data_IF_511170505823
#
_entry.id   IF_511170505823
#
_cell.length_a   1.000
_cell.length_b   1.000
_cell.length_c   1.000
_cell.angle_alpha   90.00
_cell.angle_beta   90.00
_cell.angle_gamma   90.00
#
_symmetry.space_group_name_H-M   'P 1'
#
loop_
_entity.id
_entity.type
_entity.pdbx_description
1 polymer ?
#
# COMPACT_ATOMS: atom_id res chain seq x y z
N UNK A 1 -2.77 -9.01 -4.43
CA UNK A 1 -3.98 -8.74 -4.42
C UNK A 1 -4.68 -7.75 -3.01
N UNK A 2 -4.71 -6.84 -3.48
CA UNK A 2 -4.89 -5.29 -1.99
C UNK A 2 -6.13 -5.39 -1.60
N UNK A 3 -6.78 -4.89 -0.45
CA UNK A 3 -7.89 -4.99 -0.06
C UNK A 3 -8.76 -3.69 -1.24
N UNK A 4 -8.31 -3.11 -1.88
CA UNK A 4 -9.14 -2.27 -2.85
C UNK A 4 -9.35 -3.25 -4.74
N UNK A 5 -8.39 -3.42 -4.55
CA UNK A 5 -7.91 -3.61 -6.32
C UNK A 5 -6.85 -5.04 -6.43
N UNK A 6 -7.24 -5.71 -7.35
CA UNK A 6 -5.91 -6.87 -7.94
C UNK A 6 -5.60 -6.27 -9.01
N UNK A 7 -4.07 -6.30 -9.44
CA UNK A 7 -3.18 -6.02 -10.28
C UNK A 7 -2.55 -6.51 -10.91
N UNK A 8 -2.08 -6.53 -12.33
CA UNK A 8 -1.71 -7.41 -13.06
C UNK A 8 -0.46 -6.49 -13.29
N UNK A 9 0.66 -6.66 -13.43
CA UNK A 9 1.89 -5.86 -13.65
C UNK A 9 3.02 -6.99 -14.65
N UNK A 10 3.25 -7.01 -15.92
CA UNK A 10 3.56 -7.22 -16.69
C UNK A 10 5.11 -6.60 -17.07
N UNK A 11 6.50 -7.51 -16.38
CA UNK A 11 7.61 -6.82 -16.10
C UNK A 11 8.44 -7.58 -17.52
N UNK A 12 9.47 -7.60 -17.64
CA UNK A 12 10.68 -7.90 -18.27
C UNK A 12 12.26 -8.19 -17.23
N UNK A 13 12.22 -9.15 -17.04
CA UNK A 13 13.32 -8.99 -15.99
C UNK A 13 14.65 -10.34 -16.51
N UNK A 14 15.67 -10.07 -15.90
CA UNK A 14 16.86 -10.71 -16.40
C UNK A 14 17.55 -10.67 -15.29
N UNK A 15 18.80 -11.49 -15.43
CA UNK A 15 19.31 -11.43 -14.13
C UNK A 15 20.40 -10.81 -13.95
N UNK A 16 20.42 -9.98 -12.52
CA UNK A 16 21.52 -8.31 -12.49
C UNK A 16 20.77 -6.91 -13.18
N UNK A 17 19.88 -7.16 -13.64
CA UNK A 17 19.45 -6.26 -14.36
C UNK A 17 18.23 -5.52 -13.42
N UNK A 18 17.72 -4.38 -13.67
CA UNK A 18 16.37 -3.60 -12.95
C UNK A 18 15.05 -4.52 -14.19
N UNK A 19 14.07 -5.03 -12.95
CA UNK A 19 13.02 -5.07 -13.86
C UNK A 19 12.30 -4.13 -14.32
N UNK A 20 11.79 -4.14 -15.86
CA UNK A 20 11.43 -3.00 -16.34
C UNK A 20 9.68 -3.49 -16.71
N UNK A 21 8.79 -2.66 -16.17
CA UNK A 21 7.22 -2.82 -15.98
C UNK A 21 7.34 -2.44 -17.76
N UNK A 22 6.26 -3.55 -17.99
CA UNK A 22 5.68 -3.21 -19.92
C UNK A 22 4.21 -3.13 -20.16
N UNK A 23 3.39 -3.87 -18.93
CA UNK A 23 2.05 -3.49 -19.28
C UNK A 23 1.56 -3.56 -17.82
N UNK A 24 0.32 -2.33 -17.46
CA UNK A 24 -0.11 -3.11 -15.96
C UNK A 24 -1.57 -2.85 -16.29
N UNK A 25 -2.64 -3.87 -15.95
CA UNK A 25 -3.43 -3.93 -16.04
C UNK A 25 -5.15 -3.94 -14.12
N UNK A 26 -5.58 -3.18 -14.03
CA UNK A 26 -6.12 -3.17 -12.24
C UNK A 26 -7.80 -3.50 -13.00
N UNK A 27 -7.72 -4.30 -11.76
CA UNK A 27 -9.72 -4.94 -11.17
C UNK A 27 -9.72 -3.75 -10.16
N UNK A 28 -10.93 -3.41 -9.60
CA UNK A 28 -11.31 -2.84 -9.01
C UNK A 28 -12.60 -3.68 -7.85
N UNK A 29 -12.16 -3.96 -6.76
CA UNK A 29 -12.94 -5.37 -6.39
C UNK A 29 -13.24 -4.83 -5.27
N UNK A 30 -12.78 -3.74 -4.22
CA UNK A 30 -13.28 -3.36 -3.02
C UNK A 30 -13.47 -4.58 -1.96
N UNK A 31 -12.41 -5.40 -1.55
CA UNK A 31 -12.71 -6.72 -1.14
C UNK A 31 -13.00 -6.74 0.40
N UNK A 32 -12.07 -5.56 0.75
CA UNK A 32 -12.30 -5.05 2.25
C UNK A 32 -13.74 -4.59 2.80
N UNK A 33 -14.61 -4.18 1.36
CA UNK A 33 -15.96 -3.88 1.90
C UNK A 33 -16.93 -4.87 1.98
N UNK A 34 -16.57 -6.43 1.30
CA UNK A 34 -17.18 -6.81 0.95
C UNK A 34 -17.45 -8.26 1.93
N UNK A 35 -16.15 -8.59 3.35
CA UNK A 35 -16.55 -8.76 4.34
C UNK A 35 -17.61 -9.10 4.99
N UNK A 36 -17.91 -9.84 5.37
CA UNK A 36 -19.44 -9.99 6.02
C UNK A 36 -19.08 -10.01 7.62
N UNK A 37 -20.50 -10.04 8.32
CA UNK A 37 -20.61 -9.71 9.88
C UNK A 37 -19.59 -10.87 10.51
N UNK A 38 -19.10 -12.03 9.99
CA UNK A 38 -18.82 -13.34 10.48
C UNK A 38 -16.99 -12.56 9.99
N UNK A 39 -16.72 -12.08 9.29
CA UNK A 39 -15.29 -11.71 8.99
C UNK A 39 -14.92 -12.99 7.77
N UNK A 40 -16.05 -13.24 6.68
CA UNK A 40 -15.62 -14.33 5.97
C UNK A 40 -15.96 -12.97 4.30
N UNK A 41 -15.36 -13.52 3.26
CA UNK A 41 -15.14 -12.95 2.07
C UNK A 41 -16.32 -13.47 1.67
N UNK A 42 -17.46 -12.98 1.07
CA UNK A 42 -18.79 -12.88 0.25
C UNK A 42 -18.13 -13.67 -1.06
N UNK A 43 -19.20 -15.10 -1.49
CA UNK A 43 -19.28 -15.73 -1.95
C UNK A 43 -19.26 -14.68 -3.25
N UNK A 44 -19.45 -13.89 -4.12
CA UNK A 44 -19.99 -12.62 -4.40
C UNK A 44 -18.52 -11.96 -4.73
N UNK A 45 -18.11 -11.55 -3.72
CA UNK A 45 -16.62 -11.05 -3.84
C UNK A 45 -15.74 -12.55 -4.33
N UNK A 46 -15.60 -13.52 -3.54
CA UNK A 46 -14.85 -14.34 -4.18
C UNK A 46 -14.28 -15.13 -5.52
N UNK A 47 -16.07 -14.87 -6.39
CA UNK A 47 -16.52 -15.02 -7.92
C UNK A 47 -15.38 -14.24 -8.53
N UNK A 48 -16.26 -12.34 -7.91
CA UNK A 48 -15.06 -11.51 -8.54
C UNK A 48 -13.67 -11.75 -8.98
N UNK A 49 -13.28 -12.04 -7.37
CA UNK A 49 -11.62 -12.53 -7.52
C UNK A 49 -11.16 -13.26 -8.56
N UNK A 50 -11.63 -14.06 -8.66
CA UNK A 50 -11.83 -15.51 -9.48
C UNK A 50 -11.64 -15.11 -10.93
N UNK A 51 -12.60 -14.85 -11.26
CA UNK A 51 -12.93 -13.99 -12.49
C UNK A 51 -11.95 -12.80 -13.02
N UNK A 52 -10.97 -12.18 -12.16
CA UNK A 52 -10.04 -11.19 -12.03
C UNK A 52 -8.97 -11.84 -12.40
N UNK A 53 -8.67 -13.22 -11.53
CA UNK A 53 -7.64 -13.89 -11.48
C UNK A 53 -7.30 -14.66 -13.21
N UNK A 54 -8.78 -15.45 -13.74
CA UNK A 54 -8.60 -15.91 -14.74
C UNK A 54 -8.32 -15.13 -16.07
N UNK A 55 -8.96 -13.82 -15.97
CA UNK A 55 -8.68 -12.64 -17.41
C UNK A 55 -7.10 -12.34 -17.00
N UNK A 56 -6.36 -12.06 -16.28
CA UNK A 56 -5.35 -11.37 -15.60
C UNK A 56 -4.12 -12.73 -16.18
N UNK A 57 -4.71 -14.14 -15.74
CA UNK A 57 -3.96 -15.35 -16.24
C UNK A 57 -3.63 -15.01 -17.88
N UNK A 58 -4.93 -14.97 -18.78
CA UNK A 58 -5.39 -14.83 -20.01
C UNK A 58 -3.94 -13.69 -20.51
N UNK A 59 -4.65 -12.44 -19.84
CA UNK A 59 -3.30 -11.35 -20.21
C UNK A 59 -1.89 -12.15 -20.05
N UNK A 60 -1.57 -12.13 -19.63
CA UNK A 60 -0.58 -13.14 -19.22
C UNK A 60 0.54 -14.16 -19.75
N UNK A 61 -0.83 -15.37 -20.17
CA UNK A 61 -0.07 -16.34 -21.12
C UNK A 61 -0.29 -15.28 -22.69
N UNK A 62 -1.17 -14.68 -23.49
CA UNK A 62 -0.73 -13.80 -24.20
C UNK A 62 -0.20 -12.63 -24.43
N UNK A 63 0.52 -12.60 -23.26
CA UNK A 63 2.00 -11.30 -23.12
C UNK A 63 2.99 -12.68 -23.13
N UNK A 64 3.56 -13.78 -23.80
CA UNK A 64 4.39 -14.77 -23.15
C UNK A 64 5.21 -14.56 -22.07
N UNK A 65 4.32 -14.71 -21.05
CA UNK A 65 5.23 -14.50 -19.60
C UNK A 65 5.14 -16.28 -19.41
N UNK A 66 6.37 -16.53 -18.79
CA UNK A 66 6.74 -17.91 -18.09
C UNK A 66 6.69 -17.70 -16.59
N UNK A 67 6.41 -17.00 -16.04
CA UNK A 67 5.73 -17.54 -14.83
C UNK A 67 5.17 -15.99 -13.96
N UNK A 68 4.04 -16.53 -13.23
CA UNK A 68 3.22 -15.90 -12.45
C UNK A 68 3.81 -15.76 -11.06
N UNK A 69 3.15 -15.24 -10.10
CA UNK A 69 3.88 -14.85 -8.89
C UNK A 69 2.71 -13.73 -8.29
N UNK A 70 1.59 -14.53 -7.46
CA UNK A 70 0.18 -14.26 -7.43
C UNK A 70 0.62 -13.97 -5.76
N UNK A 71 0.35 -13.16 -4.89
CA UNK A 71 -0.13 -12.34 -3.36
C UNK A 71 -0.89 -11.81 -3.33
N UNK A 72 -1.61 -12.41 -1.77
CA UNK A 72 -2.55 -11.40 -1.45
C UNK A 72 -1.98 -10.99 0.06
N UNK A 73 -2.83 -9.74 0.56
CA UNK A 73 -2.72 -8.92 1.13
C UNK A 73 -3.99 -9.26 2.42
N UNK A 74 -3.72 -7.78 2.99
CA UNK A 74 -4.88 -8.08 4.37
C UNK A 74 -6.24 -8.18 4.24
N UNK A 75 -7.05 -7.98 3.39
CA UNK A 75 -8.80 -8.05 2.94
C UNK A 75 -8.40 -9.44 2.80
N UNK A 76 -7.80 -10.30 2.28
CA UNK A 76 -7.93 -11.72 2.23
C UNK A 76 -7.36 -12.56 2.79
N UNK A 77 -5.66 -11.96 3.38
CA UNK A 77 -5.64 -13.27 4.40
C UNK A 77 -6.32 -12.61 5.99
N UNK A 78 -7.02 -11.85 6.21
CA UNK A 78 -7.30 -11.33 7.40
C UNK A 78 -9.17 -11.97 7.07
N UNK A 79 -9.45 -12.46 5.78
CA UNK A 79 -10.97 -13.08 6.11
C UNK A 79 -10.91 -14.30 6.47
N UNK A 80 -11.85 -14.77 7.40
CA UNK A 80 -12.44 -16.50 8.05
C UNK A 80 -12.32 -17.44 6.65
N UNK A 81 -12.22 -17.26 5.96
CA UNK A 81 -12.18 -18.12 4.70
C UNK A 81 -11.34 -17.89 4.04
N UNK A 82 -10.03 -17.59 3.96
CA UNK A 82 -9.40 -17.13 3.23
C UNK A 82 -8.76 -18.71 2.88
N UNK A 83 -8.34 -19.91 3.33
CA UNK A 83 -7.99 -20.94 2.75
C UNK A 83 -9.06 -21.42 2.02
N UNK A 84 -10.14 -20.96 2.21
CA UNK A 84 -11.29 -21.77 1.19
C UNK A 84 -11.23 -21.02 -0.19
N UNK A 85 -11.43 -19.63 -0.29
CA UNK A 85 -11.29 -19.25 -1.53
C UNK A 85 -10.10 -18.84 -2.11
N UNK A 86 -8.51 -18.97 -1.70
CA UNK A 86 -7.52 -19.69 -2.30
C UNK A 86 -7.56 -21.01 -2.87
N UNK A 87 -8.30 -21.96 -2.58
CA UNK A 87 -8.23 -23.07 -2.62
C UNK A 87 -9.45 -22.71 -4.14
N UNK A 88 -10.47 -22.42 -4.01
CA UNK A 88 -11.41 -21.98 -5.14
C UNK A 88 -10.36 -21.16 -5.99
N UNK A 89 -9.26 -19.94 -6.03
CA UNK A 89 -8.81 -19.58 -7.25
C UNK A 89 -7.71 -20.27 -7.55
N UNK A 90 -7.31 -21.53 -6.93
CA UNK A 90 -6.09 -22.34 -7.24
C UNK A 90 -6.95 -23.60 -8.44
N UNK A 91 -8.18 -24.14 -7.67
CA UNK A 91 -8.72 -25.07 -8.65
C UNK A 91 -9.20 -24.44 -9.94
N UNK A 92 -9.38 -23.50 -10.28
CA UNK A 92 -10.36 -22.86 -11.28
C UNK A 92 -9.28 -22.00 -12.28
N UNK A 93 -8.34 -21.23 -11.54
CA UNK A 93 -7.16 -20.97 -12.49
C UNK A 93 -5.84 -21.40 -12.52
N UNK A 94 -5.17 -22.27 -11.89
CA UNK A 94 -4.30 -22.75 -11.84
C UNK A 94 -3.21 -22.16 -11.12
N UNK A 95 -3.71 -20.67 -10.79
CA UNK A 95 -2.68 -19.96 -10.16
C UNK A 95 -2.38 -20.22 -8.63
N UNK A 96 -1.97 -20.45 -7.87
CA UNK A 96 -1.44 -20.42 -6.50
C UNK A 96 -1.05 -18.91 -6.02
N UNK A 97 -1.81 -18.73 -5.21
CA UNK A 97 -2.04 -17.37 -4.44
C UNK A 97 -0.88 -17.39 -2.81
N UNK A 98 0.18 -16.77 -2.58
CA UNK A 98 0.89 -16.88 -1.39
C UNK A 98 0.65 -15.35 -0.83
N UNK A 99 0.22 -15.39 0.65
CA UNK A 99 -0.69 -14.58 1.70
C UNK A 99 0.45 -14.21 2.21
N UNK A 100 0.95 -12.95 1.61
CA UNK A 100 2.13 -12.44 2.84
C UNK A 100 1.72 -11.87 4.23
N UNK A 101 2.39 -12.53 4.93
CA UNK A 101 2.54 -11.27 6.52
C UNK A 101 2.41 -9.82 6.57
N UNK A 102 1.91 -8.98 7.12
CA UNK A 102 2.02 -7.82 7.54
C UNK A 102 3.58 -7.59 7.39
N UNK A 103 4.42 -8.46 8.63
CA UNK A 103 5.81 -8.13 8.35
C UNK A 103 6.25 -8.10 7.34
N UNK A 104 5.98 -9.29 6.43
CA UNK A 104 6.52 -9.24 5.17
C UNK A 104 5.98 -8.30 4.30
N UNK A 105 5.16 -7.91 4.28
CA UNK A 105 4.36 -6.87 3.03
C UNK A 105 5.26 -5.59 3.57
N UNK A 106 5.79 -5.17 5.17
CA UNK A 106 6.80 -3.81 5.32
C UNK A 106 7.60 -4.23 4.66
N UNK A 107 8.48 -5.46 5.02
CA UNK A 107 9.50 -5.64 4.61
C UNK A 107 9.66 -5.17 3.09
N UNK A 108 8.85 -5.82 2.28
CA UNK A 108 8.86 -6.05 0.77
C UNK A 108 8.79 -4.39 0.49
N UNK A 109 7.87 -3.71 1.30
CA UNK A 109 7.84 -2.09 1.02
C UNK A 109 9.22 -0.92 1.15
N UNK A 110 9.87 -1.97 2.16
CA UNK A 110 10.78 -1.32 2.27
C UNK A 110 12.05 -1.65 1.33
N UNK A 111 12.04 -2.67 1.03
CA UNK A 111 13.08 -3.21 -0.14
C UNK A 111 12.59 -2.14 -1.47
N UNK A 112 11.58 -2.59 -1.85
CA UNK A 112 11.13 -1.07 -2.99
C UNK A 112 11.53 0.30 -3.23
N UNK A 113 11.82 0.91 -1.71
CA UNK A 113 11.94 1.94 -1.70
C UNK A 113 13.21 2.22 -1.36
N UNK A 114 13.95 0.99 -0.75
CA UNK A 114 15.56 1.28 -0.80
C UNK A 114 16.38 1.20 -1.95
N UNK A 115 15.72 0.44 -2.87
CA UNK A 115 15.81 0.14 -4.31
C UNK A 115 16.08 1.41 -5.39
N UNK A 116 14.63 2.26 -4.65
CA UNK A 116 14.20 3.53 -5.29
C UNK A 116 14.53 4.77 -5.22
N UNK A 117 15.15 4.56 -3.61
CA UNK A 117 16.58 5.85 -3.39
C UNK A 117 17.76 5.66 -3.55
N UNK A 118 18.01 3.96 -3.52
CA UNK A 118 19.41 3.67 -3.29
C UNK A 118 19.87 3.83 -1.69
N UNK A 119 21.46 3.59 -1.79
CA UNK A 119 21.93 3.43 -0.10
C UNK A 119 22.44 4.97 0.16
N UNK A 120 22.82 5.36 -0.28
CA UNK A 120 23.62 7.22 -0.64
C UNK A 120 21.92 7.81 0.05
N UNK A 121 21.05 7.49 0.53
CA UNK A 121 19.77 7.93 1.15
C UNK A 121 19.93 7.09 2.92
N UNK A 122 21.08 7.18 3.17
CA UNK A 122 21.42 6.59 4.72
C UNK A 122 20.05 5.56 4.95
N UNK A 123 19.62 5.94 6.07
CA UNK A 123 18.48 5.40 7.23
C UNK A 123 17.22 5.89 6.73
N UNK A 124 16.32 4.99 6.53
CA UNK A 124 14.88 5.05 5.50
C UNK A 124 13.94 4.53 6.40
N UNK A 125 13.42 5.73 7.19
CA UNK A 125 11.84 5.60 7.98
C UNK A 125 10.71 5.29 6.55
N UNK A 126 10.29 4.13 5.96
CA UNK A 126 8.75 4.13 5.56
C UNK A 126 7.85 3.94 6.21
N UNK A 127 6.81 4.76 4.78
CA UNK A 127 4.78 4.60 6.15
C UNK A 127 4.25 4.18 4.19
N UNK A 128 3.23 3.12 4.58
CA UNK A 128 2.01 3.05 3.54
C UNK A 128 1.00 2.40 4.34
N UNK A 129 -0.05 3.05 4.14
CA UNK A 129 -1.16 3.24 4.32
C UNK A 129 -2.27 2.61 3.37
N UNK A 130 -2.24 1.82 3.65
CA UNK A 130 -3.25 0.25 2.76
C UNK A 130 -5.12 0.53 3.52
N UNK A 131 -5.71 0.00 2.48
CA UNK A 131 -7.28 -0.43 2.91
C UNK A 131 -7.33 -0.63 4.15
N UNK A 132 -6.44 -1.86 4.80
CA UNK A 132 -6.69 -2.60 5.81
C UNK A 132 -5.63 -2.57 7.02
N UNK A 133 -4.36 -2.39 6.25
CA UNK A 133 -3.49 -2.43 7.30
C UNK A 133 -2.79 -0.93 7.19
N UNK A 134 -1.73 -0.22 8.04
CA UNK A 134 -0.20 0.25 8.01
C UNK A 134 0.94 -0.15 8.01
N UNK A 135 1.59 -0.59 7.21
CA UNK A 135 3.02 -0.38 6.95
C UNK A 135 3.90 0.39 7.82
N UNK A 136 4.85 -0.17 8.47
CA UNK A 136 5.99 0.74 8.83
C UNK A 136 7.21 0.42 8.76
N UNK A 137 8.70 0.75 8.34
CA UNK A 137 9.59 0.02 8.47
C UNK A 137 10.97 1.18 8.47
N UNK A 138 11.92 0.81 9.27
CA UNK A 138 13.10 1.95 9.72
C UNK A 138 14.24 0.82 9.35
N UNK A 139 15.27 1.20 8.84
CA UNK A 139 16.80 0.72 8.03
C UNK A 139 17.15 1.34 7.80
N UNK A 140 18.88 0.80 7.36
CA UNK A 140 19.89 1.26 6.57
C UNK A 140 20.18 0.07 5.19
N UNK A 141 19.14 -0.67 5.06
CA UNK A 141 19.88 -1.93 4.13
C UNK A 141 18.64 -2.39 3.33
N UNK A 142 18.69 -3.42 2.37
CA UNK A 142 17.62 -3.94 1.56
C UNK A 142 16.96 -4.50 3.15
N UNK A 143 17.31 -5.49 4.12
CA UNK A 143 16.30 -5.79 5.05
C UNK A 143 16.47 -4.67 6.57
N UNK A 144 14.94 -4.25 6.66
CA UNK A 144 14.74 -3.49 7.38
C UNK A 144 14.77 -3.76 8.79
N UNK A 145 15.64 -2.80 9.50
CA UNK A 145 16.03 -3.02 11.20
C UNK A 145 14.95 -3.71 12.17
N UNK A 146 13.86 -2.91 11.80
CA UNK A 146 12.32 -2.97 12.30
C UNK A 146 11.18 -2.90 10.98
N UNK A 147 10.30 -4.14 10.63
CA UNK A 147 9.53 -3.70 9.80
C UNK A 147 8.17 -4.23 10.47
N UNK A 148 7.28 -3.67 10.72
CA UNK A 148 5.59 -3.49 11.39
C UNK A 148 4.67 -3.49 10.02
N UNK A 149 3.66 -3.99 11.00
CA UNK A 149 2.22 -3.50 9.98
C UNK A 149 1.33 -3.89 11.26
N UNK A 150 0.15 -2.65 11.24
CA UNK A 150 -0.65 -2.75 12.08
C UNK A 150 -1.97 -2.62 11.20
N UNK A 151 -3.40 -3.02 11.90
CA UNK A 151 -4.57 -3.05 11.52
C UNK A 151 -5.66 -1.73 11.31
N UNK A 152 -4.43 -0.51 10.71
CA UNK A 152 -4.73 0.86 10.55
C UNK A 152 -4.85 1.68 9.49
N UNK A 153 -5.42 0.48 8.70
CA UNK A 153 -5.66 1.05 7.26
C UNK A 153 -6.87 1.95 7.03
N UNK A 154 -6.80 2.64 6.19
CA UNK A 154 -7.91 3.94 5.87
C UNK A 154 -9.06 3.30 5.98
N UNK A 155 -9.47 1.81 4.33
CA UNK A 155 -10.72 1.48 4.58
C UNK A 155 -11.35 0.76 5.36
N UNK A 156 -10.43 -0.10 6.84
CA UNK A 156 -10.79 -0.51 8.30
C UNK A 156 -11.41 0.47 9.15
N UNK A 157 -10.47 1.20 9.26
CA UNK A 157 -10.77 2.41 9.92
C UNK A 157 -12.02 3.26 9.76
N UNK A 158 -12.47 3.73 8.24
CA UNK A 158 -13.68 4.15 7.71
C UNK A 158 -14.76 3.03 8.86
N UNK A 159 -15.05 1.83 8.27
CA UNK A 159 -16.10 1.43 8.45
C UNK A 159 -15.96 1.04 9.70
N UNK A 160 -14.87 0.76 10.34
CA UNK A 160 -15.44 0.41 12.31
C UNK A 160 -15.19 1.93 13.22
N UNK A 161 -14.95 2.64 12.86
CA UNK A 161 -15.01 4.50 13.54
C UNK A 161 -15.84 5.01 12.98
N UNK A 162 -15.68 5.75 11.52
CA UNK A 162 -16.23 6.46 10.78
C UNK A 162 -17.68 6.18 9.47
N UNK A 163 -18.64 5.26 10.62
CA UNK A 163 -19.52 5.20 8.99
C UNK A 163 -20.33 5.96 8.69
N UNK A 164 -20.65 7.59 9.64
CA UNK A 164 -20.96 8.51 8.99
C UNK A 164 -20.66 9.12 7.68
N UNK A 165 -21.26 9.86 7.34
CA UNK A 165 -21.04 10.90 5.95
C UNK A 165 -21.68 12.18 5.53
N UNK A 166 -20.86 13.32 6.23
CA UNK A 166 -19.66 13.51 6.52
C UNK A 166 -19.29 12.63 7.86
N UNK A 167 -17.91 12.25 7.86
CA UNK A 167 -18.28 11.98 9.51
C UNK A 167 -17.72 12.57 10.74
N UNK A 168 -18.54 12.09 11.99
CA UNK A 168 -19.31 12.83 13.20
C UNK A 168 -17.33 13.51 13.63
N UNK A 169 -17.99 14.51 14.20
CA UNK A 169 -16.73 14.86 14.51
C UNK A 169 -16.31 14.68 15.98
N UNK A 170 -17.13 13.97 17.05
CA UNK A 170 -16.64 13.22 18.30
C UNK A 170 -16.33 11.87 17.41
N UNK A 171 -16.79 11.38 17.07
CA UNK A 171 -15.56 10.18 16.37
C UNK A 171 -14.29 10.02 15.56
N UNK A 172 -14.65 11.64 15.02
CA UNK A 172 -13.17 11.88 14.57
C UNK A 172 -11.54 11.97 15.90
N UNK A 173 -12.89 12.80 16.86
CA UNK A 173 -11.77 12.91 17.91
C UNK A 173 -11.65 11.76 18.53
N UNK A 174 -12.88 10.74 18.76
CA UNK A 174 -12.48 9.52 19.81
C UNK A 174 -11.40 8.43 18.88
N UNK A 175 -11.44 8.57 17.59
CA UNK A 175 -10.50 7.59 16.76
C UNK A 175 -8.98 8.31 16.56
N UNK A 176 -8.88 9.61 16.38
CA UNK A 176 -7.60 10.30 16.85
C UNK A 176 -6.56 9.73 18.23
N UNK A 177 -8.08 9.66 19.45
CA UNK A 177 -7.29 9.48 21.05
C UNK A 177 -6.64 7.81 20.82
N UNK A 178 -7.54 7.21 20.06
CA UNK A 178 -7.47 5.97 20.51
C UNK A 178 -6.00 5.56 19.22
N UNK A 179 -5.72 5.84 18.26
CA UNK A 179 -4.68 5.86 17.18
C UNK A 179 -3.33 6.75 18.07
N UNK A 180 -3.47 7.50 18.68
CA UNK A 180 -2.63 8.16 19.96
C UNK A 180 -1.76 7.01 20.58
N UNK A 181 -2.44 6.03 21.26
CA UNK A 181 -2.28 4.91 21.94
C UNK A 181 -1.80 3.88 21.03
N UNK A 182 -2.71 3.26 20.21
CA UNK A 182 -2.03 2.29 19.38
C UNK A 182 -0.90 2.62 18.37
N UNK A 183 -0.60 3.51 18.19
CA UNK A 183 0.81 4.07 17.84
C UNK A 183 2.07 3.65 18.45
N UNK A 184 1.69 4.10 19.86
CA UNK A 184 2.97 4.31 21.15
C UNK A 184 4.19 3.42 21.14
N UNK A 185 3.98 2.28 20.69
CA UNK A 185 4.62 0.98 20.95
C UNK A 185 5.44 0.53 19.21
N UNK A 186 4.58 0.82 18.54
CA UNK A 186 5.17 0.82 17.30
C UNK A 186 6.03 2.33 17.13
N UNK A 187 5.80 3.52 17.58
CA UNK A 187 6.74 4.69 17.57
C UNK A 187 7.83 4.56 18.73
N UNK A 188 7.91 4.00 19.11
CA UNK A 188 9.66 3.52 20.52
C UNK A 188 9.96 3.00 18.99
N UNK A 189 9.43 1.80 18.90
CA UNK A 189 10.58 0.63 18.21
C UNK A 189 11.36 1.20 17.35
N UNK A 190 10.46 1.62 15.95
CA UNK A 190 11.09 2.67 15.55
C UNK A 190 12.32 3.56 15.50
N UNK A 191 11.56 4.55 16.34
CA UNK A 191 12.99 5.51 17.54
C UNK A 191 13.83 4.88 17.97
N UNK A 192 13.93 3.47 18.40
CA UNK A 192 15.21 2.73 18.92
C UNK A 192 15.96 2.42 17.97
N UNK A 193 15.78 2.64 16.49
CA UNK A 193 16.45 2.06 15.29
C UNK A 193 17.52 3.23 15.15
N UNK A 194 17.27 4.30 15.85
CA UNK A 194 18.12 6.12 15.01
C UNK A 194 16.88 6.53 14.31
N UNK A 195 17.59 7.66 14.31
CA UNK A 195 17.03 8.80 13.35
C UNK A 195 17.39 8.62 12.19
N UNK A 196 15.92 8.54 11.04
CA UNK A 196 16.18 8.60 9.76
C UNK A 196 16.70 10.01 9.28
N UNK A 197 17.29 9.75 7.75
CA UNK A 197 18.19 10.24 7.30
C UNK A 197 16.61 11.05 6.31
N UNK A 198 16.27 10.24 5.90
CA UNK A 198 15.14 9.96 5.01
C UNK A 198 13.67 9.83 5.54
N UNK A 199 12.41 10.14 5.41
CA UNK A 199 10.94 9.65 5.56
C UNK A 199 10.47 9.50 4.01
N UNK A 200 9.82 8.70 3.72
CA UNK A 200 9.32 8.13 2.56
C UNK A 200 7.79 7.68 3.08
N UNK A 201 6.92 8.03 2.75
CA UNK A 201 5.58 7.55 2.26
C UNK A 201 5.23 7.12 1.01
N UNK A 202 4.44 6.15 1.18
CA UNK A 202 4.31 5.36 -0.22
C UNK A 202 2.28 4.79 -0.17
N UNK A 203 1.76 4.29 -1.14
CA UNK A 203 0.67 4.27 -1.63
C UNK A 203 0.20 5.08 -2.04
N UNK A 204 -1.26 4.81 -2.35
CA UNK A 204 -2.24 5.87 -3.04
C UNK A 204 -2.97 6.98 -2.46
N UNK A 205 -2.70 6.49 -0.94
CA UNK A 205 -3.81 7.17 0.39
C UNK A 205 -2.47 8.89 0.33
N UNK A 206 -1.35 8.71 0.42
CA UNK A 206 -0.33 9.43 0.92
C UNK A 206 -0.39 9.89 -0.43
N UNK A 207 -0.20 9.65 -1.79
CA UNK A 207 -0.59 10.50 -3.09
C UNK A 207 -1.71 11.12 -3.08
N UNK A 208 -3.16 10.50 -2.58
CA UNK A 208 -4.03 11.73 -2.83
C UNK A 208 -3.67 12.66 -1.79
N UNK A 209 -3.12 12.31 -0.37
CA UNK A 209 -3.34 12.81 0.83
C UNK A 209 -1.92 15.03 0.05
N UNK A 210 -1.02 14.23 -0.43
CA UNK A 210 0.36 15.38 -0.99
C UNK A 210 -0.78 16.08 -2.28
N UNK A 211 -1.09 15.51 -2.96
CA UNK A 211 -1.80 16.26 -4.13
C UNK A 211 -2.64 17.09 -3.57
N UNK A 212 -3.55 16.98 -2.85
CA UNK A 212 -4.49 17.53 -2.08
C UNK A 212 -4.21 18.88 -0.84
N UNK A 213 -2.55 18.73 -0.91
CA UNK A 213 -1.76 19.68 -0.35
C UNK A 213 -0.69 20.19 -1.09
N UNK A 214 -1.12 20.47 -2.43
CA UNK A 214 0.25 21.17 -3.75
C UNK A 214 0.70 20.19 -4.28
N UNK A 215 0.96 18.67 -3.81
CA UNK A 215 2.14 18.41 -4.59
C UNK A 215 1.71 18.28 -5.93
N UNK A 216 2.95 17.78 -6.68
CA UNK A 216 2.67 17.79 -8.65
C UNK A 216 1.81 16.67 -8.91
N UNK A 217 1.21 16.64 -9.58
CA UNK A 217 0.51 15.64 -10.32
C UNK A 217 0.91 14.28 -10.92
N UNK A 218 0.65 13.01 -10.79
CA UNK A 218 1.39 11.95 -11.43
C UNK A 218 1.84 12.51 -13.20
N UNK A 219 1.13 12.98 -13.44
CA UNK A 219 2.05 13.34 -14.88
C UNK A 219 2.78 14.30 -15.05
N UNK A 220 3.34 14.82 -14.10
CA UNK A 220 4.78 15.49 -14.05
C UNK A 220 6.18 14.32 -13.51
N UNK A 221 5.76 13.29 -13.90
CA UNK A 221 6.96 11.68 -13.82
C UNK A 221 7.04 11.45 -12.55
N UNK A 222 7.09 9.90 -12.36
CA UNK A 222 7.61 9.35 -10.60
C UNK A 222 8.77 9.97 -10.04
N UNK A 223 9.67 10.56 -11.30
CA UNK A 223 10.56 11.98 -10.07
C UNK A 223 10.37 13.12 -9.71
N UNK A 224 9.10 13.38 -9.93
CA UNK A 224 8.89 14.75 -9.76
C UNK A 224 8.59 14.61 -7.93
N UNK A 225 9.51 15.63 -7.25
CA UNK A 225 9.02 15.67 -6.23
C UNK A 225 8.24 16.42 -5.54
N UNK A 226 7.52 15.03 -3.95
CA UNK A 226 6.24 15.25 -3.74
C UNK A 226 6.47 15.34 -2.30
N UNK A 227 5.72 16.29 -1.55
CA UNK A 227 5.89 16.68 -0.53
C UNK A 227 4.52 16.64 0.40
N UNK A 228 4.49 16.13 1.43
CA UNK A 228 3.33 16.29 2.91
C UNK A 228 3.87 16.91 3.85
N UNK A 229 3.33 18.27 4.06
CA UNK A 229 3.69 18.80 5.72
C UNK A 229 2.94 18.67 6.03
N UNK A 230 3.38 18.96 7.71
CA UNK A 230 2.49 18.54 9.00
C UNK A 230 1.14 19.54 8.98
N UNK A 231 1.32 20.83 8.67
CA UNK A 231 0.82 21.88 8.74
C UNK A 231 -0.21 21.71 7.08
N UNK A 232 0.31 21.66 6.36
CA UNK A 232 -0.83 21.42 4.86
C UNK A 232 -1.69 20.22 5.52
N UNK A 233 -1.10 19.01 5.71
CA UNK A 233 -2.58 17.83 6.37
C UNK A 233 -3.23 18.06 7.26
N UNK A 234 -2.96 18.97 8.59
CA UNK A 234 -3.69 19.73 9.94
C UNK A 234 -4.73 20.18 8.60
N UNK A 235 -4.33 21.65 7.62
CA UNK A 235 -5.55 22.12 7.30
C UNK A 235 -6.52 20.93 6.53
N UNK A 236 -5.82 20.18 5.63
CA UNK A 236 -6.52 19.28 4.45
C UNK A 236 -7.30 18.56 5.65
N UNK A 237 -7.30 17.93 6.60
CA UNK A 237 -8.25 17.09 7.60
C UNK A 237 -9.16 18.13 7.72
N UNK A 238 -9.06 19.10 8.42
CA UNK A 238 -10.19 20.18 8.99
C UNK A 238 -10.84 20.80 7.69
N UNK A 239 -10.79 20.73 6.53
CA UNK A 239 -11.28 20.52 5.43
C UNK A 239 -12.12 19.70 4.79
N UNK A 240 -11.41 18.48 4.89
CA UNK A 240 -12.16 17.26 3.70
C UNK A 240 -13.13 16.50 5.11
N UNK A 241 -12.40 16.79 6.42
CA UNK A 241 -13.53 15.87 7.21
C UNK A 241 -15.29 16.70 7.44
N UNK A 242 -15.24 18.01 6.53
CA UNK A 242 -16.48 18.35 6.64
C UNK A 242 -17.44 17.96 5.42
N UNK A 243 -16.64 17.11 4.54
CA UNK A 243 -17.30 17.21 3.08
C UNK A 243 -17.77 16.08 3.22
N UNK A 244 -19.08 15.87 2.59
CA UNK A 244 -19.59 14.61 2.16
C UNK A 244 -18.19 13.56 1.19
N UNK A 245 -18.78 12.40 0.81
CA UNK A 245 -17.81 11.55 0.15
C UNK A 245 -17.91 12.04 -1.19
N UNK A 246 -18.81 11.99 -1.70
CA UNK A 246 -19.27 12.60 -3.05
C UNK A 246 -18.68 14.07 -3.41
N UNK A 247 -18.80 14.46 -2.37
CA UNK A 247 -18.02 16.15 -2.92
C UNK A 247 -16.21 15.99 -2.67
N UNK A 248 -16.09 15.13 -2.11
CA UNK A 248 -14.58 14.65 -1.52
C UNK A 248 -13.92 14.29 -3.10
N UNK A 249 -14.67 12.94 -3.66
CA UNK A 249 -14.44 12.53 -5.05
C UNK A 249 -14.45 13.47 -6.17
N UNK A 250 -14.93 14.78 -6.24
CA UNK A 250 -14.62 15.91 -7.05
C UNK A 250 -13.34 16.48 -6.96
N UNK A 251 -12.52 16.27 -5.66
CA UNK A 251 -11.18 16.63 -5.72
C UNK A 251 -10.39 16.16 -6.77
N UNK A 252 -8.96 17.22 -7.59
CA UNK A 252 -8.10 16.57 -8.05
C UNK A 252 -7.22 15.83 -6.95
N UNK A 253 -7.06 14.59 -7.71
CA UNK A 253 -5.98 12.84 -7.12
C UNK A 253 -7.08 12.60 -6.09
N UNK A 254 -8.50 12.58 -5.68
CA UNK A 254 -8.81 11.74 -5.13
C UNK A 254 -10.14 10.73 -6.24
N UNK A 255 -9.90 9.26 -6.39
CA UNK A 255 -10.40 8.52 -6.86
C UNK A 255 -12.06 8.17 -6.40
N UNK A 256 -12.88 8.16 -7.02
CA UNK A 256 -14.61 7.87 -6.10
C UNK A 256 -14.23 6.95 -4.79
N UNK A 257 -13.72 5.88 -5.48
CA UNK A 257 -13.25 4.16 -4.96
C UNK A 257 -12.66 4.63 -3.55
N UNK A 258 -11.79 5.61 -3.29
CA UNK A 258 -11.08 6.33 -1.90
C UNK A 258 -11.60 7.45 -1.31
N UNK A 259 -12.53 7.80 -2.11
CA UNK A 259 -12.84 9.50 -1.39
C UNK A 259 -13.72 8.99 -0.03
N UNK A 260 -14.59 8.00 -0.02
CA UNK A 260 -14.63 7.69 1.94
C UNK A 260 -13.84 7.59 2.56
N UNK A 261 -12.90 6.87 2.24
CA UNK A 261 -11.34 6.40 3.19
C UNK A 261 -10.83 7.30 3.53
N UNK A 262 -10.55 8.51 3.12
CA UNK A 262 -9.50 9.51 2.88
C UNK A 262 -9.51 10.18 4.01
N UNK A 263 -10.57 10.51 4.86
CA UNK A 263 -10.61 11.40 6.21
C UNK A 263 -9.84 10.18 7.25
N UNK A 264 -9.99 8.67 7.03
CA UNK A 264 -9.33 8.28 8.00
C UNK A 264 -8.02 8.00 7.66
N UNK A 265 -7.22 7.49 6.29
CA UNK A 265 -6.29 7.95 6.30
C UNK A 265 -5.18 9.14 6.31
N UNK A 266 -5.97 10.21 6.29
CA UNK A 266 -5.68 11.50 6.72
C UNK A 266 -5.28 11.67 8.11
N UNK A 267 -6.25 11.35 9.07
CA UNK A 267 -5.72 11.13 10.68
C UNK A 267 -4.46 10.06 10.35
N UNK A 268 -4.22 8.92 10.08
CA UNK A 268 -3.03 7.98 10.09
C UNK A 268 -2.17 8.47 9.61
N UNK A 269 -1.99 9.34 8.61
CA UNK A 269 -0.92 9.95 8.04
C UNK A 269 -0.51 11.17 8.87
N UNK A 270 -1.38 11.79 9.85
CA UNK A 270 -0.96 13.11 10.99
C UNK A 270 -0.30 12.28 11.77
N UNK A 271 -0.73 11.26 12.25
CA UNK A 271 0.55 10.37 13.27
C UNK A 271 1.42 9.63 12.93
N UNK A 272 1.98 9.36 11.48
CA UNK A 272 3.01 9.04 11.16
C UNK A 272 3.80 10.50 11.18
N UNK A 273 3.20 11.23 10.61
CA UNK A 273 4.16 12.36 10.86
C UNK A 273 4.77 12.63 12.20
N UNK A 274 3.91 12.34 13.02
CA UNK A 274 4.02 12.86 14.87
C UNK A 274 5.20 11.89 15.12
N UNK A 275 5.15 10.58 14.90
CA UNK A 275 6.57 9.39 14.60
C UNK A 275 7.55 10.27 14.27
N UNK A 276 7.69 10.54 13.41
CA UNK A 276 8.70 11.31 12.42
C UNK A 276 9.32 12.29 13.50
N UNK A 277 8.58 12.95 14.32
CA UNK A 277 8.80 13.85 15.30
C UNK A 277 9.21 13.56 16.29
N UNK A 278 9.42 12.35 17.14
CA UNK A 278 9.48 11.45 17.71
C UNK A 278 10.82 10.63 17.46
N UNK A 279 11.07 10.36 16.77
CA UNK A 279 12.66 9.73 16.07
C UNK A 279 13.83 11.04 15.61
N UNK A 280 13.19 11.92 15.32
CA UNK A 280 13.92 12.88 14.98
C UNK A 280 14.51 14.09 16.26
N UNK A 281 16.17 13.91 16.19
CA UNK A 281 16.91 15.19 17.05
C UNK A 281 16.02 16.47 16.61
N UNK A 282 16.03 17.07 17.47
CA UNK A 282 15.60 18.87 16.79
C UNK A 282 15.99 19.56 16.34
N UNK A 283 15.59 20.13 15.30
CA UNK A 283 15.79 20.70 13.93
C UNK A 283 15.38 20.49 12.40
N UNK A 284 15.30 19.03 12.09
CA UNK A 284 14.84 18.48 10.58
C UNK A 284 13.34 19.09 10.39
N UNK A 285 13.10 19.31 8.92
CA UNK A 285 12.18 20.10 8.48
C UNK A 285 11.23 18.66 8.39
N UNK A 286 9.70 18.41 9.01
CA UNK A 286 8.59 17.66 9.08
C UNK A 286 7.96 17.42 7.69
N UNK A 287 8.63 16.58 6.81
CA UNK A 287 8.05 16.68 5.83
C UNK A 287 8.36 15.12 5.56
N UNK A 288 7.32 14.28 4.33
CA UNK A 288 6.86 13.42 4.19
C UNK A 288 7.21 13.17 2.57
N UNK A 289 8.28 12.15 1.94
CA UNK A 289 9.08 12.60 0.48
C UNK A 289 7.74 11.66 -0.21
N UNK A 290 7.08 11.60 -0.82
CA UNK A 290 5.66 10.90 -1.43
C UNK A 290 6.01 10.51 -2.62
N UNK A 291 6.30 8.89 -2.14
CA UNK A 291 6.64 8.43 -3.79
C UNK A 291 5.17 8.44 -4.66
N UNK A 292 5.79 8.51 -5.79
CA UNK A 292 3.75 8.35 -7.13
C UNK A 292 5.30 7.46 -7.85
N UNK A 293 4.73 6.12 -8.32
CA UNK A 293 4.40 5.02 -9.56
C UNK A 293 4.60 4.00 -8.60
N UNK A 294 4.67 2.61 -9.74
CA UNK A 294 4.49 1.55 -9.32
C UNK A 294 6.16 0.95 -9.42
N UNK A 295 6.06 0.67 -7.79
CA UNK A 295 7.60 0.35 -7.50
C UNK A 295 7.65 -1.11 -7.71
N UNK A 296 8.80 -1.56 -8.92
CA UNK A 296 8.86 -2.71 -8.93
C UNK A 296 10.17 -3.63 -8.22
N UNK A 297 9.40 -4.60 -7.33
CA UNK A 297 10.91 -5.10 -7.04
C UNK A 297 11.15 -5.94 -7.41
N UNK A 298 12.72 -6.25 -7.74
CA UNK A 298 13.38 -7.11 -8.53
C UNK A 298 13.20 -8.46 -6.56
N UNK A 299 12.67 -9.37 -7.11
CA UNK A 299 12.95 -10.48 -6.31
C UNK A 299 13.95 -11.26 -6.72
N UNK A 300 15.21 -11.50 -6.09
CA UNK A 300 16.33 -12.33 -6.17
C UNK A 300 15.04 -14.60 -6.47
N UNK A 301 15.16 -14.61 -7.78
CA UNK A 301 14.58 -15.80 -7.67
C UNK A 301 15.72 -17.04 -7.21
N UNK A 302 15.40 -18.33 -6.89
CA UNK A 302 16.56 -19.35 -6.30
C UNK A 302 17.90 -18.85 -7.61
N UNK A 303 19.12 -19.43 -7.39
CA UNK A 303 20.70 -19.08 -7.38
C UNK A 303 20.64 -19.93 -9.14
N UNK A 304 19.30 -20.51 -10.31
CA UNK A 304 19.76 -21.30 -11.20
C UNK A 304 18.91 -20.61 -12.44
N UNK A 305 18.66 -19.71 -12.47
CA UNK A 305 17.68 -18.69 -13.47
C UNK A 305 18.64 -18.38 -14.42
N UNK A 306 18.72 -18.81 -15.41
CA UNK A 306 19.03 -17.96 -16.87
C UNK A 306 18.38 -17.30 -17.55
N UNK A 307 18.42 -15.73 -17.54
CA UNK A 307 17.26 -15.16 -17.90
C UNK A 307 15.69 -15.38 -18.14
N UNK A 308 15.28 -14.88 -17.35
CA UNK A 308 13.70 -14.49 -16.99
C UNK A 308 13.27 -13.27 -16.80
N UNK A 309 12.06 -13.08 -17.33
CA UNK A 309 11.31 -11.75 -17.54
C UNK A 309 10.64 -12.37 -15.99
N UNK A 310 11.09 -11.80 -15.07
CA UNK A 310 10.59 -11.81 -13.32
C UNK A 310 9.70 -10.38 -13.19
N UNK A 311 8.54 -10.68 -12.79
CA UNK A 311 7.88 -9.73 -12.61
C UNK A 311 7.67 -9.08 -10.49
N UNK A 312 7.69 -8.23 -10.58
CA UNK A 312 7.74 -7.76 -9.51
C UNK A 312 6.34 -7.02 -9.18
N UNK A 313 5.31 -7.00 -8.46
CA UNK A 313 4.16 -6.29 -7.99
C UNK A 313 4.65 -5.39 -6.87
N UNK A 314 3.93 -4.47 -7.40
CA UNK A 314 4.00 -3.16 -6.29
C UNK A 314 2.77 -3.19 -5.39
N UNK A 315 3.10 -2.66 -4.15
CA UNK A 315 2.70 -3.01 -2.59
C UNK A 315 0.78 -1.68 -3.24
N UNK A 316 0.58 -2.07 -3.99
CA UNK A 316 -0.97 -2.46 -4.09
C UNK A 316 -1.32 -3.90 -4.39
N UNK A 317 -0.52 -4.89 -3.91
CA UNK A 317 -0.76 -6.07 -4.55
C UNK A 317 -0.87 -6.60 -6.04
N UNK A 318 -0.25 -6.81 -6.70
CA UNK A 318 -0.73 -7.23 -7.83
C UNK A 318 -0.41 -8.67 -8.36
N UNK A 319 -1.26 -9.34 -9.32
CA UNK A 319 -0.77 -10.36 -9.66
C UNK A 319 0.66 -10.81 -10.75
N UNK A 320 1.01 -11.06 -10.47
CA UNK A 320 2.48 -10.87 -10.89
C UNK A 320 2.99 -11.78 -12.01
N UNK A 321 3.32 -11.36 -13.57
CA UNK A 321 3.66 -11.83 -14.38
C UNK A 321 5.13 -12.12 -15.27
N UNK A 322 5.43 -13.18 -15.21
CA UNK A 322 7.08 -13.16 -16.21
C UNK A 322 7.05 -13.25 -17.99
N UNK A 323 7.58 -12.76 -18.14
CA UNK A 323 8.10 -13.20 -19.68
C UNK A 323 9.65 -13.42 -19.84
N UNK A 324 10.51 -14.50 -20.42
CA UNK A 324 11.60 -15.16 -20.53
C UNK A 324 12.08 -14.89 -21.62
N UNK A 325 13.11 -14.25 -22.17
CA UNK A 325 14.05 -14.37 -23.68
C UNK A 325 15.40 -15.12 -23.03
#
# INVERSE_FOLDING_TARGET
MGSNTVHLLVVDAHRGGHPTPMSSTKAVLRLAEQIDGDGRLTDKAAGKLIASVEEFTDIATSSGCEQIMAFATSAVRDATNCDEVLAQVADKTGVTVDVLSGTDEARLTSLAVRRWYGWSAGRILAFDIGGGSLEMSNGVDEEPDVALSLPLGAGRLTREWLPDDPPDRRRISVLRDWLDAELKDAAKQLADCGSPDLVVATSKTFRSLARLTGAAPSSAGPRARRELTASGLRQLIAFISRMAASDRAELEGVSSDRAGQIVAGALVAKLSIRIVRSALIVGAQHVLHVLDGDLAIGLAGPRNVVRSRLVVGVLTVPLLVVRVE
#
